data_IF_790657430821
#
_entry.id   IF_790657430821
#
_cell.length_a   1.000
_cell.length_b   1.000
_cell.length_c   1.000
_cell.angle_alpha   90.00
_cell.angle_beta   90.00
_cell.angle_gamma   90.00
#
_symmetry.space_group_name_H-M   'P 1'
#
loop_
_entity.id
_entity.type
_entity.pdbx_description
1 polymer ?
#
# COMPACT_ATOMS: atom_id res chain seq x y z
N UNK A 1 12.09 -12.50 11.43
CA UNK A 1 10.72 -12.17 12.08
C UNK A 1 10.72 -11.34 10.98
N UNK A 2 8.69 -11.24 10.51
CA UNK A 2 8.41 -11.20 8.93
C UNK A 2 7.43 -10.01 9.09
N UNK A 3 7.42 -8.73 8.22
CA UNK A 3 6.39 -7.41 8.65
C UNK A 3 6.15 -7.37 7.23
N UNK A 4 4.66 -6.87 6.91
CA UNK A 4 3.58 -6.30 6.01
C UNK A 4 3.90 -5.14 6.02
N UNK A 5 4.38 -4.60 4.86
CA UNK A 5 4.35 -3.38 4.78
C UNK A 5 3.62 -2.51 3.20
N UNK A 6 3.13 -1.56 3.37
CA UNK A 6 2.17 -0.89 2.25
C UNK A 6 2.45 0.78 2.02
N UNK A 7 2.46 0.78 1.23
CA UNK A 7 2.39 1.97 0.15
C UNK A 7 1.22 2.75 -0.62
N UNK A 8 0.58 3.77 -0.48
CA UNK A 8 -0.31 4.03 -1.66
C UNK A 8 0.82 4.36 -2.78
N UNK A 9 -0.36 4.59 -3.92
CA UNK A 9 0.42 4.62 -5.50
C UNK A 9 -0.49 5.60 -5.98
N UNK A 10 0.33 6.87 -5.83
CA UNK A 10 -0.30 7.93 -6.44
C UNK A 10 0.04 8.56 -8.13
N UNK A 11 0.49 7.55 -8.97
CA UNK A 11 0.25 7.46 -10.07
C UNK A 11 -0.94 7.61 -11.15
N UNK A 12 -1.16 7.97 -12.35
CA UNK A 12 -2.27 8.69 -12.70
C UNK A 12 -3.25 7.70 -13.22
N UNK A 13 -2.54 6.82 -13.93
CA UNK A 13 -3.57 5.43 -13.91
C UNK A 13 -3.88 4.21 -13.45
N UNK A 14 -2.93 4.03 -12.09
CA UNK A 14 -3.04 2.81 -11.40
C UNK A 14 -2.76 2.75 -9.38
N UNK A 15 -3.87 4.17 -9.20
CA UNK A 15 -4.20 4.48 -7.56
C UNK A 15 -4.48 2.79 -7.08
N UNK A 16 -3.66 2.63 -6.45
CA UNK A 16 -4.05 1.72 -5.32
C UNK A 16 -2.94 1.25 -4.02
N UNK A 17 -3.20 0.88 -2.97
CA UNK A 17 -2.70 0.07 -1.73
C UNK A 17 -1.42 -0.51 -2.25
N UNK A 18 -0.24 -0.12 -2.38
CA UNK A 18 0.83 -1.56 -2.94
C UNK A 18 1.38 -2.37 -1.70
N UNK A 19 0.99 -3.53 -1.27
CA UNK A 19 1.63 -4.30 -0.23
C UNK A 19 2.83 -4.93 -0.29
N UNK A 20 3.59 -5.40 0.66
CA UNK A 20 4.73 -5.96 0.25
C UNK A 20 5.53 -6.56 1.49
N UNK A 21 5.68 -7.84 1.43
CA UNK A 21 6.91 -8.49 2.86
C UNK A 21 7.99 -8.35 2.84
N UNK A 22 8.43 -8.20 4.22
CA UNK A 22 9.93 -8.35 4.51
C UNK A 22 10.29 -9.19 5.18
N UNK A 23 11.52 -10.31 5.32
CA UNK A 23 11.66 -11.00 6.13
C UNK A 23 13.23 -11.23 6.31
N UNK A 24 13.13 -11.33 7.92
CA UNK A 24 15.04 -11.16 8.13
C UNK A 24 15.54 -12.55 7.49
N UNK A 25 16.76 -11.86 6.76
CA UNK A 25 17.26 -13.13 6.39
C UNK A 25 18.72 -12.79 6.32
N UNK A 26 19.81 -13.66 6.56
CA UNK A 26 21.23 -13.49 6.92
C UNK A 26 22.11 -12.86 5.29
N UNK A 27 22.45 -11.78 5.23
CA UNK A 27 22.91 -10.90 3.99
C UNK A 27 24.13 -10.37 4.49
N UNK A 28 24.88 -10.23 3.33
CA UNK A 28 25.98 -9.63 3.21
C UNK A 28 25.66 -8.42 2.28
N UNK A 29 26.89 -7.44 2.45
CA UNK A 29 27.17 -6.11 1.46
C UNK A 29 27.41 -6.50 0.01
N UNK A 30 25.87 -5.69 -0.63
CA UNK A 30 26.09 -5.66 -1.88
C UNK A 30 27.13 -4.93 -2.70
N UNK A 31 27.10 -5.66 -3.61
CA UNK A 31 28.56 -4.28 -4.78
C UNK A 31 27.25 -3.73 -5.87
N UNK A 32 27.23 -2.79 -5.76
CA UNK A 32 25.95 -2.30 -6.85
C UNK A 32 26.58 -2.01 -8.57
N UNK A 33 27.61 -2.00 -8.42
CA UNK A 33 28.18 -2.14 -9.87
C UNK A 33 28.34 -3.67 -10.33
N UNK A 34 28.50 -4.09 -10.16
CA UNK A 34 28.20 -6.29 -9.98
C UNK A 34 26.85 -6.46 -10.74
N UNK A 35 25.72 -5.93 -10.00
CA UNK A 35 24.30 -5.84 -9.59
C UNK A 35 23.62 -5.21 -10.59
N UNK A 36 24.26 -4.32 -11.14
CA UNK A 36 22.89 -3.28 -12.17
C UNK A 36 22.07 -2.29 -11.50
N UNK A 37 21.68 -1.82 -12.54
CA UNK A 37 20.37 -0.71 -12.15
C UNK A 37 19.47 -1.02 -11.11
N UNK A 38 18.86 -2.24 -11.14
CA UNK A 38 17.45 -2.75 -10.31
C UNK A 38 17.87 -3.89 -9.41
N UNK A 39 18.52 -3.34 -7.90
CA UNK A 39 18.76 -4.18 -7.10
C UNK A 39 17.55 -4.73 -6.18
N UNK A 40 17.08 -5.88 -6.19
CA UNK A 40 16.10 -6.45 -5.18
C UNK A 40 16.66 -5.95 -4.13
N UNK A 41 15.88 -5.83 -3.10
CA UNK A 41 15.69 -6.43 -1.75
C UNK A 41 15.78 -7.61 -1.21
N UNK A 42 17.36 -7.83 -0.98
CA UNK A 42 17.24 -9.14 -0.49
C UNK A 42 16.37 -9.38 1.21
N UNK A 43 15.89 -9.12 1.68
CA UNK A 43 14.97 -8.99 2.83
C UNK A 43 13.66 -8.74 2.06
N UNK A 44 13.30 -9.10 1.34
CA UNK A 44 12.22 -9.06 0.55
C UNK A 44 11.50 -10.31 0.46
N UNK A 45 9.90 -10.55 0.76
CA UNK A 45 9.54 -11.71 0.41
C UNK A 45 9.38 -11.47 -1.51
N UNK A 46 9.36 -13.19 -1.95
CA UNK A 46 8.69 -13.20 -3.22
C UNK A 46 7.56 -13.58 -2.95
N UNK A 47 6.68 -13.71 -4.06
CA UNK A 47 4.99 -12.97 -4.21
C UNK A 47 5.10 -14.83 -3.54
N UNK A 48 5.31 -15.50 -3.80
CA UNK A 48 4.97 -17.03 -3.42
C UNK A 48 4.93 -17.18 -1.46
N UNK A 49 6.01 -16.75 -1.14
CA UNK A 49 6.49 -16.40 0.25
C UNK A 49 5.53 -15.83 0.79
N UNK A 50 5.53 -14.46 0.11
CA UNK A 50 3.99 -12.93 0.68
C UNK A 50 2.60 -13.79 0.79
N UNK A 51 1.98 -14.77 -0.29
CA UNK A 51 0.86 -15.07 -0.42
C UNK A 51 0.96 -16.28 1.14
N UNK A 52 2.19 -17.06 1.08
CA UNK A 52 1.94 -17.96 2.19
C UNK A 52 1.94 -17.45 3.64
N UNK A 53 2.40 -16.81 3.73
CA UNK A 53 2.57 -15.45 5.01
C UNK A 53 1.55 -14.98 4.93
N UNK A 54 0.40 -14.32 4.03
CA UNK A 54 -0.65 -13.80 4.28
C UNK A 54 -1.96 -15.06 4.58
N UNK A 55 -1.73 -16.00 3.86
CA UNK A 55 -2.43 -17.30 4.36
C UNK A 55 -2.29 -17.61 5.94
N UNK A 56 -0.92 -17.63 6.70
CA UNK A 56 -1.05 -17.70 7.48
C UNK A 56 -1.33 -16.91 8.78
N UNK A 57 -1.37 -15.75 8.63
CA UNK A 57 -2.15 -14.75 9.37
C UNK A 57 -3.67 -14.72 9.27
N UNK A 58 -4.39 -15.62 8.26
CA UNK A 58 -5.44 -15.64 8.18
C UNK A 58 -5.74 -16.73 9.18
N UNK A 59 -5.26 -17.91 8.64
CA UNK A 59 -5.38 -19.35 9.66
C UNK A 59 -4.92 -19.02 10.77
N UNK A 60 -4.00 -18.42 11.46
CA UNK A 60 -4.31 -17.90 12.98
C UNK A 60 -4.73 -16.83 13.38
N UNK A 61 -5.89 -16.14 13.15
CA UNK A 61 -6.85 -15.00 13.10
C UNK A 61 -6.02 -14.02 13.83
N UNK A 62 -5.00 -13.63 12.86
CA UNK A 62 -4.47 -12.79 13.22
C UNK A 62 -4.66 -10.93 12.45
N UNK A 63 -5.32 -12.16 10.83
CA UNK A 63 -5.64 -10.71 9.79
C UNK A 63 -7.15 -11.58 9.10
N UNK A 64 -8.76 -10.69 9.76
CA UNK A 64 -9.71 -11.44 8.51
C UNK A 64 -9.39 -10.92 7.69
N UNK A 65 -8.54 -11.02 6.87
CA UNK A 65 -8.40 -10.67 5.04
C UNK A 65 -8.44 -12.15 4.00
N UNK A 66 -9.36 -12.15 3.29
CA UNK A 66 -8.79 -13.69 2.31
C UNK A 66 -8.22 -12.97 1.51
N UNK A 67 -7.12 -13.46 0.90
CA UNK A 67 -6.51 -13.18 0.18
C UNK A 67 -7.29 -14.03 -1.67
N UNK A 68 -7.99 -12.87 -2.58
CA UNK A 68 -8.47 -13.60 -3.23
C UNK A 68 -7.68 -13.84 -4.65
N UNK A 69 -7.93 -15.59 -4.42
CA UNK A 69 -7.21 -16.23 -5.23
C UNK A 69 -7.61 -15.99 -6.74
N UNK A 70 -8.87 -15.22 -6.86
CA UNK A 70 -9.21 -15.02 -8.32
C UNK A 70 -8.96 -14.21 -9.21
N UNK A 71 -8.20 -12.79 -8.47
CA UNK A 71 -7.47 -11.70 -8.80
C UNK A 71 -6.01 -12.08 -9.71
N UNK A 72 -5.60 -13.31 -9.56
CA UNK A 72 -4.48 -13.19 -10.68
C UNK A 72 -4.97 -13.67 -12.16
N UNK A 73 -6.33 -13.52 -12.39
CA UNK A 73 -6.74 -13.93 -13.52
C UNK A 73 -7.14 -12.34 -14.23
N UNK A 74 -5.81 -12.09 -14.97
CA UNK A 74 -6.70 -11.66 -16.29
C UNK A 74 -5.31 -11.04 -17.12
N UNK A 75 -4.70 -11.58 -18.28
CA UNK A 75 -4.49 -11.33 -19.40
C UNK A 75 -4.27 -12.11 -20.60
N UNK A 76 -5.29 -13.02 -20.93
CA UNK A 76 -5.64 -13.91 -22.10
C UNK A 76 -7.03 -13.29 -22.73
N UNK A 77 -6.35 -12.32 -23.82
CA UNK A 77 -7.73 -11.52 -24.23
C UNK A 77 -8.07 -12.73 -25.53
N UNK A 78 -9.26 -12.80 -25.46
CA UNK A 78 -10.06 -13.03 -26.56
C UNK A 78 -11.31 -11.98 -26.35
N UNK A 79 -11.29 -10.66 -27.11
CA UNK A 79 -12.95 -10.02 -27.35
C UNK A 79 -13.59 -10.99 -27.79
N UNK A 80 -14.77 -10.72 -26.98
CA UNK A 80 -16.46 -11.25 -27.72
C UNK A 80 -16.87 -9.70 -27.19
N UNK A 81 -17.47 -9.42 -28.33
CA UNK A 81 -18.19 -7.99 -28.60
C UNK A 81 -19.57 -8.56 -27.99
N UNK A 82 -20.53 -8.43 -27.36
CA UNK A 82 -22.10 -8.62 -27.42
C UNK A 82 -22.82 -7.58 -27.81
N UNK A 83 -23.30 -8.15 -28.83
CA UNK A 83 -24.59 -7.62 -30.16
C UNK A 83 -25.85 -7.73 -29.20
N UNK A 84 -26.86 -6.78 -29.13
CA UNK A 84 -27.91 -6.71 -27.83
C UNK A 84 -29.16 -7.88 -29.13
N UNK A 85 -29.77 -8.25 -28.23
CA UNK A 85 -31.46 -8.60 -28.69
C UNK A 85 -32.33 -8.46 -27.22
N UNK A 86 -33.44 -8.22 -26.76
CA UNK A 86 -34.32 -8.57 -26.15
C UNK A 86 -35.21 -7.99 -24.91
N UNK A 87 -36.16 -7.19 -25.50
CA UNK A 87 -37.62 -6.90 -24.94
C UNK A 87 -37.81 -6.61 -23.15
N UNK A 88 -37.98 -5.87 -22.88
CA UNK A 88 -39.25 -5.78 -21.64
C UNK A 88 -39.46 -6.65 -20.72
N UNK A 89 -39.08 -6.18 -18.94
CA UNK A 89 -40.30 -6.13 -18.31
C UNK A 89 -40.15 -5.75 -17.20
N UNK A 90 -40.72 -4.23 -16.83
CA UNK A 90 -40.43 -4.14 -15.16
C UNK A 90 -40.81 -4.77 -14.22
N UNK A 91 -40.28 -4.94 -13.32
CA UNK A 91 -40.44 -5.25 -11.97
C UNK A 91 -39.71 -4.39 -11.14
N UNK A 92 -40.36 -3.89 -9.74
CA UNK A 92 -40.06 -2.75 -8.54
C UNK A 92 -39.16 -3.45 -7.84
N UNK A 93 -37.84 -3.60 -7.28
CA UNK A 93 -36.89 -4.36 -6.61
C UNK A 93 -36.52 -3.62 -5.11
N UNK A 94 -37.36 -4.26 -4.20
CA UNK A 94 -37.35 -3.86 -2.45
C UNK A 94 -35.24 -3.56 -2.54
N UNK A 95 -35.32 -2.15 -1.79
CA UNK A 95 -33.99 -1.91 -1.21
C UNK A 95 -33.60 -2.96 -0.53
N UNK A 96 -32.89 -3.98 -0.65
CA UNK A 96 -31.34 -4.24 0.13
C UNK A 96 -30.28 -3.54 0.32
N UNK A 97 -30.04 -3.29 1.63
CA UNK A 97 -28.95 -2.44 2.11
C UNK A 97 -27.79 -2.92 1.44
N UNK A 98 -26.58 -2.62 0.75
CA UNK A 98 -25.68 -2.79 -0.24
C UNK A 98 -24.41 -2.92 1.16
N UNK A 99 -24.48 -4.54 1.45
CA UNK A 99 -23.17 -4.62 2.16
C UNK A 99 -22.25 -5.00 0.80
N UNK A 100 -21.44 -4.11 1.16
CA UNK A 100 -20.30 -3.78 0.49
C UNK A 100 -19.40 -4.78 -0.23
N UNK A 101 -20.04 -5.84 -1.03
CA UNK A 101 -19.02 -6.89 -1.25
C UNK A 101 -17.97 -6.65 -2.55
N UNK A 102 -17.31 -7.66 -2.53
CA UNK A 102 -16.43 -7.67 -3.04
C UNK A 102 -16.07 -8.17 -4.46
N UNK A 103 -17.12 -7.47 -5.11
CA UNK A 103 -17.47 -7.21 -6.87
C UNK A 103 -16.30 -6.61 -7.63
N UNK A 104 -15.92 -5.65 -6.56
CA UNK A 104 -14.91 -4.57 -7.66
C UNK A 104 -13.53 -4.64 -7.20
N UNK A 105 -13.17 -5.67 -6.06
CA UNK A 105 -12.19 -5.90 -5.57
C UNK A 105 -11.02 -6.07 -6.51
N UNK A 106 -9.66 -5.60 -7.46
CA UNK A 106 -8.77 -5.94 -7.89
C UNK A 106 -7.42 -5.87 -7.31
N UNK A 107 -6.47 -6.86 -7.22
CA UNK A 107 -5.19 -6.79 -6.86
C UNK A 107 -4.46 -7.47 -8.25
N UNK A 108 -3.04 -6.76 -8.32
CA UNK A 108 -2.29 -7.32 -9.25
C UNK A 108 -1.19 -7.47 -8.64
N UNK A 109 0.06 -8.15 -9.36
CA UNK A 109 0.67 -8.76 -9.38
C UNK A 109 1.72 -7.08 -9.63
N UNK A 110 3.23 -6.50 -8.99
CA UNK A 110 3.64 -5.85 -9.15
C UNK A 110 5.28 -6.03 -8.58
N UNK A 111 6.03 -5.04 -9.41
CA UNK A 111 7.35 -5.05 -8.51
C UNK A 111 7.37 -3.81 -8.53
N UNK A 112 7.86 -3.35 -7.38
CA UNK A 112 8.04 -1.88 -7.17
C UNK A 112 9.51 -1.23 -6.94
N UNK A 113 10.29 -0.19 -7.15
CA UNK A 113 11.08 0.35 -6.27
C UNK A 113 10.37 1.30 -4.94
N UNK A 114 11.05 0.93 -4.02
CA UNK A 114 10.66 1.16 -2.64
C UNK A 114 12.00 1.94 -2.09
N UNK A 115 11.79 3.03 -1.94
CA UNK A 115 12.83 3.57 -0.90
C UNK A 115 13.15 3.26 0.69
N UNK A 116 13.80 2.80 0.63
CA UNK A 116 14.07 1.84 2.09
C UNK A 116 15.80 2.33 2.86
N UNK A 117 15.67 2.41 3.89
CA UNK A 117 16.37 2.79 5.09
C UNK A 117 17.85 1.64 4.42
N UNK A 118 18.98 2.04 4.17
CA UNK A 118 20.19 0.74 3.71
C UNK A 118 21.65 1.92 4.16
N UNK A 119 22.58 0.91 4.78
CA UNK A 119 23.81 1.67 5.24
C UNK A 119 24.48 1.46 3.82
N UNK A 120 25.38 2.33 3.52
CA UNK A 120 26.53 2.58 2.17
C UNK A 120 27.34 2.67 2.95
N UNK A 121 28.64 1.87 2.49
CA UNK A 121 30.04 1.77 3.08
C UNK A 121 31.04 2.88 3.13
N UNK A 122 31.47 3.52 3.76
CA UNK A 122 32.55 5.05 3.67
C UNK A 122 33.57 4.10 2.79
N UNK A 123 33.97 2.86 3.49
CA UNK A 123 35.20 2.44 2.69
C UNK A 123 35.12 1.79 0.62
N UNK A 124 33.62 1.53 0.47
CA UNK A 124 33.45 1.87 -0.69
C UNK A 124 31.69 1.67 -0.49
N UNK A 125 31.95 3.10 -1.63
CA UNK A 125 30.56 3.35 -1.91
C UNK A 125 29.45 2.53 -2.55
N UNK A 126 30.13 2.10 -3.44
CA UNK A 126 29.44 0.30 -4.48
C UNK A 126 28.50 -0.84 -3.13
N UNK A 127 29.31 -0.98 -2.23
CA UNK A 127 28.67 -1.90 -1.05
C UNK A 127 27.55 -0.93 -0.49
N UNK A 128 25.96 -1.60 -0.50
CA UNK A 128 25.05 -1.16 -0.38
C UNK A 128 24.88 -2.55 1.08
N UNK A 129 23.96 -1.90 2.22
CA UNK A 129 23.30 -3.33 3.36
C UNK A 129 21.78 -2.85 3.39
N UNK A 130 20.83 -3.28 3.27
CA UNK A 130 19.78 -2.77 3.49
C UNK A 130 19.58 -2.95 5.15
N UNK A 131 18.19 -2.26 5.71
CA UNK A 131 18.43 -2.34 6.81
C UNK A 131 17.01 -3.07 7.04
N UNK A 132 16.81 -4.46 7.86
CA UNK A 132 15.43 -4.82 8.09
C UNK A 132 14.65 -4.00 9.25
N UNK A 133 13.30 -3.63 9.01
CA UNK A 133 12.71 -2.53 9.45
C UNK A 133 12.43 -2.86 11.22
N UNK A 134 12.87 -4.33 11.97
CA UNK A 134 12.31 -4.67 12.85
C UNK A 134 13.76 -3.76 13.46
N UNK A 135 14.94 -3.88 12.96
CA UNK A 135 16.20 -3.53 13.33
C UNK A 135 16.31 -1.85 14.31
N UNK A 136 15.35 -1.19 13.83
CA UNK A 136 15.65 0.06 14.37
C UNK A 136 14.85 0.11 15.58
N UNK A 137 14.11 -0.97 16.14
CA UNK A 137 13.59 -1.63 17.30
C UNK A 137 14.73 -1.70 18.37
N UNK A 138 15.99 -2.12 18.10
CA UNK A 138 17.09 -2.97 18.84
C UNK A 138 17.97 -2.06 19.21
N UNK A 139 18.35 -0.81 18.30
CA UNK A 139 19.40 0.18 18.97
C UNK A 139 19.11 1.25 17.64
N UNK A 140 19.29 2.34 18.07
CA UNK A 140 19.34 3.58 16.68
C UNK A 140 20.83 3.27 16.43
N UNK A 141 20.85 3.25 15.12
CA UNK A 141 22.19 2.74 14.24
C UNK A 141 22.96 4.09 14.30
N UNK A 142 23.82 4.58 14.33
CA UNK A 142 23.73 6.25 14.02
C UNK A 142 23.87 6.62 12.47
N UNK A 143 22.67 7.71 13.36
CA UNK A 143 21.58 8.03 11.39
C UNK A 143 22.66 8.57 10.25
N UNK A 144 23.95 8.80 11.07
CA UNK A 144 24.77 9.44 10.07
C UNK A 144 24.88 9.11 8.60
N UNK A 145 24.99 7.37 8.58
CA UNK A 145 25.05 6.62 7.28
C UNK A 145 24.29 5.61 6.93
N UNK A 146 22.75 6.11 7.21
CA UNK A 146 21.86 5.64 6.76
C UNK A 146 21.02 6.28 5.22
N UNK A 147 21.06 5.75 4.66
CA UNK A 147 20.35 6.77 3.50
C UNK A 147 19.59 5.65 2.55
N UNK A 148 18.37 6.39 2.13
CA UNK A 148 17.22 5.72 1.05
C UNK A 148 17.70 5.47 0.28
N UNK A 149 17.64 4.27 -0.15
CA UNK A 149 18.08 3.52 -1.49
C UNK A 149 17.05 2.60 -2.10
N UNK A 150 16.68 2.91 -3.37
CA UNK A 150 15.30 2.59 -4.59
C UNK A 150 15.41 0.91 -4.53
N UNK A 151 14.99 0.35 -4.05
CA UNK A 151 15.26 -1.11 -3.96
C UNK A 151 14.28 -1.74 -4.39
N UNK A 152 14.16 -2.76 -5.66
CA UNK A 152 13.00 -3.30 -6.22
C UNK A 152 12.70 -4.36 -4.74
N UNK A 153 10.93 -4.18 -4.96
CA UNK A 153 10.28 -5.35 -3.86
C UNK A 153 8.78 -5.63 -4.98
N UNK A 154 8.84 -6.99 -4.69
CA UNK A 154 7.56 -7.68 -5.37
C UNK A 154 6.75 -7.52 -3.92
N UNK A 155 5.47 -7.50 -4.44
CA UNK A 155 4.14 -7.57 -4.10
C UNK A 155 2.85 -7.55 -4.55
N UNK A 156 2.19 -6.85 -3.84
CA UNK A 156 0.33 -6.90 -4.68
C UNK A 156 0.00 -5.31 -4.43
N UNK A 157 -0.67 -5.01 -5.96
CA UNK A 157 -1.12 -3.75 -5.84
C UNK A 157 -2.93 -3.81 -5.41
N UNK A 158 -3.43 -3.30 -4.21
CA UNK A 158 -4.72 -3.55 -3.94
C UNK A 158 -5.51 -2.18 -4.98
N UNK A 159 -6.49 -2.19 -5.67
CA UNK A 159 -7.32 -0.84 -6.20
C UNK A 159 -7.88 -0.76 -4.58
N UNK A 160 -8.52 0.64 -4.06
CA UNK A 160 -8.81 1.73 -3.47
C UNK A 160 -9.92 0.78 -2.96
N UNK A 161 -10.61 0.35 -2.97
CA UNK A 161 -11.80 -0.91 -2.97
C UNK A 161 -11.16 -1.72 -2.13
N UNK A 162 -10.46 -2.90 -2.87
CA UNK A 162 -9.53 -3.74 -1.98
C UNK A 162 -8.66 -3.07 -0.58
N UNK A 163 -8.09 -1.85 -0.81
CA UNK A 163 -7.29 -1.48 -0.14
C UNK A 163 -7.71 -1.13 0.96
N UNK A 164 -9.29 -0.63 1.06
CA UNK A 164 -10.25 -0.28 2.59
C UNK A 164 -10.71 -0.89 2.88
N UNK A 165 -10.88 -2.60 2.56
CA UNK A 165 -11.32 -4.22 2.96
C UNK A 165 -10.10 -4.11 3.72
N UNK A 166 -8.83 -4.67 3.21
CA UNK A 166 -7.47 -5.08 3.49
C UNK A 166 -7.13 -4.06 4.96
N UNK A 167 -7.03 -2.50 4.34
CA UNK A 167 -6.59 -1.60 5.86
C UNK A 167 -7.93 -1.64 6.94
N UNK A 168 -9.26 -1.99 7.03
CA UNK A 168 -9.75 -2.26 8.24
C UNK A 168 -10.03 -3.71 8.84
N UNK A 169 -9.07 -4.88 7.96
CA UNK A 169 -8.87 -5.90 8.44
C UNK A 169 -7.36 -6.38 9.52
N UNK A 170 -6.63 -5.23 9.03
CA UNK A 170 -5.86 -4.88 10.01
C UNK A 170 -5.79 -5.07 11.52
N UNK A 171 -4.92 -5.37 12.86
CA UNK A 171 -4.99 -5.40 13.70
C UNK A 171 -4.62 -3.75 14.50
N UNK A 172 -5.32 -3.32 15.04
CA UNK A 172 -5.40 -1.46 15.63
C UNK A 172 -4.09 -1.45 16.72
N UNK A 173 -4.17 -2.42 17.44
CA UNK A 173 -3.03 -2.46 18.88
C UNK A 173 -1.63 -3.08 18.27
N UNK A 174 -0.99 -2.44 18.95
CA UNK A 174 0.74 -3.02 18.93
C UNK A 174 1.03 -4.02 19.82
N UNK A 175 -0.01 -5.09 20.15
CA UNK A 175 0.97 -6.06 20.96
C UNK A 175 1.89 -6.55 20.39
N UNK A 176 2.58 -7.64 20.56
CA UNK A 176 3.96 -8.51 20.53
C UNK A 176 3.79 -9.05 19.03
N UNK A 177 2.21 -9.47 19.29
CA UNK A 177 1.48 -10.44 18.17
C UNK A 177 1.05 -10.02 17.12
N UNK A 178 1.47 -8.83 17.65
CA UNK A 178 0.94 -7.73 15.87
C UNK A 178 2.24 -6.86 15.25
N UNK A 179 3.50 -7.33 15.57
CA UNK A 179 5.01 -6.99 14.77
C UNK A 179 4.77 -7.30 13.94
N UNK A 180 4.09 -7.87 12.97
CA UNK A 180 4.20 -8.18 11.46
C UNK A 180 3.66 -7.34 11.10
N UNK A 181 2.95 -6.16 11.67
CA UNK A 181 2.20 -4.75 10.68
C UNK A 181 3.38 -4.45 10.97
N UNK A 182 4.04 -3.20 9.68
CA UNK A 182 4.66 -2.29 9.38
C UNK A 182 4.22 -1.03 9.96
N UNK A 183 5.18 0.09 10.36
CA UNK A 183 4.92 1.20 10.98
C UNK A 183 3.68 1.88 9.86
N UNK A 184 3.91 1.82 8.63
CA UNK A 184 3.72 2.70 7.74
C UNK A 184 2.00 1.56 7.42
N UNK A 185 1.53 0.55 7.56
CA UNK A 185 0.36 0.06 7.48
C UNK A 185 -0.12 0.22 8.34
N UNK A 186 0.23 0.33 9.66
CA UNK A 186 -0.58 1.08 11.52
C UNK A 186 -1.18 2.56 10.90
N UNK A 187 -0.07 3.11 10.48
CA UNK A 187 -0.67 4.48 10.00
C UNK A 187 -1.74 4.44 9.12
N UNK A 188 -1.54 3.63 7.84
CA UNK A 188 -1.92 3.49 6.88
C UNK A 188 -3.75 3.30 7.29
N UNK A 189 -3.89 2.47 8.99
CA UNK A 189 -4.86 1.63 8.64
C UNK A 189 -5.68 2.77 9.84
N UNK A 190 -5.23 3.17 10.28
CA UNK A 190 -5.77 4.97 11.42
C UNK A 190 -6.39 5.77 10.20
N UNK A 191 -5.36 6.26 9.02
CA UNK A 191 -6.34 7.07 7.95
C UNK A 191 -7.47 6.32 7.90
N UNK A 192 -7.45 5.25 6.84
CA UNK A 192 -8.19 4.57 6.90
C UNK A 192 -9.50 5.10 7.40
N UNK A 193 -9.80 4.28 8.63
CA UNK A 193 -10.59 4.63 9.81
C UNK A 193 -11.17 5.96 9.92
N UNK A 194 -9.96 6.81 9.85
CA UNK A 194 -10.56 8.40 10.49
C UNK A 194 -11.38 9.13 8.71
N UNK A 195 -10.95 8.39 7.75
CA UNK A 195 -11.51 8.92 6.25
C UNK A 195 -12.75 8.11 6.81
N UNK A 196 -13.37 6.80 6.96
CA UNK A 196 -14.43 6.03 6.69
C UNK A 196 -15.11 7.29 8.06
N UNK A 197 -14.75 7.57 8.87
CA UNK A 197 -15.73 8.50 10.15
C UNK A 197 -15.86 9.40 9.39
N UNK A 198 -15.17 10.35 8.88
CA UNK A 198 -15.48 11.68 8.00
C UNK A 198 -16.40 11.15 6.36
N UNK A 199 -16.20 10.40 6.49
CA UNK A 199 -17.39 9.97 5.43
C UNK A 199 -18.78 9.55 5.91
N UNK A 200 -19.06 9.08 7.25
CA UNK A 200 -19.61 8.74 7.65
C UNK A 200 -20.47 9.80 8.16
N UNK A 201 -19.71 10.82 8.52
CA UNK A 201 -20.50 12.65 8.95
C UNK A 201 -20.83 13.25 7.99
N UNK A 202 -20.77 12.82 6.60
CA UNK A 202 -20.69 13.73 5.35
C UNK A 202 -19.86 14.95 5.22
N UNK A 203 -18.68 14.66 5.75
CA UNK A 203 -17.55 15.84 5.64
C UNK A 203 -17.08 15.58 4.29
N UNK A 204 -17.48 16.29 3.22
CA UNK A 204 -16.77 16.12 2.06
C UNK A 204 -17.70 17.10 1.26
N UNK A 205 -16.98 17.58 0.27
CA UNK A 205 -17.43 18.77 -0.97
C UNK A 205 -17.22 18.23 -1.99
N UNK A 206 -18.43 18.31 -3.58
CA UNK A 206 -17.74 18.63 -4.65
C UNK A 206 -16.44 19.48 -4.76
N UNK A 207 -15.39 19.64 -5.66
CA UNK A 207 -14.43 20.61 -6.68
C UNK A 207 -14.57 20.14 -7.63
N UNK A 208 -13.82 21.70 -8.29
CA UNK A 208 -13.44 21.14 -9.89
C UNK A 208 -11.43 21.28 -9.12
N UNK A 209 -10.93 20.35 -9.65
CA UNK A 209 -9.57 20.31 -10.27
C UNK A 209 -9.10 21.21 -11.51
N UNK A 210 -8.39 22.07 -11.77
CA UNK A 210 -7.82 22.50 -12.68
C UNK A 210 -6.40 21.92 -13.09
N UNK A 211 -6.44 21.01 -14.47
CA UNK A 211 -5.29 20.53 -14.52
C UNK A 211 -4.43 21.25 -15.44
N UNK A 212 -3.03 21.08 -15.43
CA UNK A 212 -1.80 21.85 -16.23
C UNK A 212 -2.77 21.95 -18.01
N UNK A 213 -3.35 21.46 -18.18
CA UNK A 213 -4.00 21.74 -19.64
C UNK A 213 -5.07 22.11 -19.22
N UNK A 214 -5.51 23.14 -18.47
CA UNK A 214 -6.20 23.45 -18.51
C UNK A 214 -7.78 23.10 -18.50
N UNK A 215 -8.01 21.37 -18.28
CA UNK A 215 -9.07 20.88 -17.87
C UNK A 215 -9.22 20.84 -16.76
N UNK A 216 -10.84 20.49 -16.62
CA UNK A 216 -11.44 20.60 -15.60
C UNK A 216 -11.99 19.44 -14.80
N UNK A 217 -11.27 18.38 -13.45
CA UNK A 217 -11.50 17.08 -12.99
C UNK A 217 -12.58 17.41 -11.80
N UNK A 218 -14.27 16.97 -11.98
CA UNK A 218 -14.88 17.01 -10.92
C UNK A 218 -14.52 15.73 -9.91
N UNK A 219 -13.97 16.36 -8.72
CA UNK A 219 -13.68 15.29 -7.68
C UNK A 219 -14.26 15.61 -6.33
N UNK A 220 -14.44 14.82 -5.11
CA UNK A 220 -14.51 14.98 -4.17
C UNK A 220 -13.25 15.01 -2.81
N UNK A 221 -13.54 16.59 -2.41
CA UNK A 221 -12.57 16.51 -1.09
C UNK A 221 -12.79 16.42 0.26
N UNK A 222 -12.48 16.05 1.31
CA UNK A 222 -12.32 16.07 2.67
C UNK A 222 -12.86 17.68 3.14
N UNK A 223 -14.24 17.53 4.03
CA UNK A 223 -14.50 18.57 4.28
C UNK A 223 -13.63 18.86 6.10
N UNK A 224 -12.26 19.71 6.35
CA UNK A 224 -11.75 20.12 7.17
C UNK A 224 -12.30 20.92 8.47
N UNK A 225 -13.63 21.52 8.44
CA UNK A 225 -13.80 22.78 8.86
C UNK A 225 -13.94 22.82 10.46
N UNK A 226 -13.94 21.98 10.97
CA UNK A 226 -13.68 21.56 12.73
C UNK A 226 -12.92 20.98 13.30
N UNK A 227 -12.27 22.23 14.11
CA UNK A 227 -10.88 22.53 15.15
C UNK A 227 -10.63 21.12 15.75
N UNK A 228 -11.23 20.01 15.67
CA UNK A 228 -10.89 18.86 15.90
C UNK A 228 -10.46 18.09 14.74
N UNK A 229 -11.03 18.04 13.60
CA UNK A 229 -10.52 17.22 12.38
C UNK A 229 -9.48 17.83 12.09
N UNK A 230 -8.76 19.35 12.27
CA UNK A 230 -7.75 19.93 11.59
C UNK A 230 -7.14 19.38 13.01
N UNK A 231 -6.84 19.38 14.06
CA UNK A 231 -5.91 19.08 15.17
C UNK A 231 -5.60 17.48 14.72
N UNK A 232 -6.67 16.56 13.85
CA UNK A 232 -6.09 15.45 14.25
C UNK A 232 -5.49 14.70 12.94
N UNK A 233 -5.82 15.86 11.57
CA UNK A 233 -4.87 16.08 10.58
C UNK A 233 -3.55 16.20 10.94
N UNK A 234 -3.34 17.39 11.43
CA UNK A 234 -1.98 17.71 12.23
C UNK A 234 -1.33 16.72 12.57
N UNK A 235 -1.66 16.38 13.40
CA UNK A 235 -1.23 14.56 14.26
C UNK A 235 -1.09 14.07 13.49
N UNK A 236 -1.66 13.65 12.46
CA UNK A 236 -1.82 12.83 11.56
C UNK A 236 0.23 12.99 10.84
N UNK A 237 -0.14 14.14 10.28
CA UNK A 237 1.44 14.75 9.23
C UNK A 237 2.25 14.93 10.09
N UNK A 238 2.14 15.23 11.92
CA UNK A 238 3.32 15.26 12.64
C UNK A 238 3.73 13.72 12.87
N UNK A 239 2.98 12.59 12.55
CA UNK A 239 3.63 11.38 13.04
C UNK A 239 3.84 10.17 11.91
N UNK A 240 3.73 10.83 10.55
CA UNK A 240 3.57 9.84 9.57
C UNK A 240 5.07 9.26 9.51
N UNK A 241 5.45 8.40 9.26
CA UNK A 241 6.36 7.52 9.08
C UNK A 241 7.23 7.69 7.83
N UNK A 242 8.23 7.71 8.32
CA UNK A 242 9.37 8.23 6.99
C UNK A 242 8.90 7.36 5.53
N UNK A 243 8.95 6.21 5.80
CA UNK A 243 8.55 5.07 4.89
C UNK A 243 7.16 5.19 3.55
N UNK A 244 6.61 6.42 4.37
CA UNK A 244 5.16 6.35 3.84
C UNK A 244 5.44 8.39 3.05
N UNK A 245 6.24 8.84 3.14
CA UNK A 245 6.68 10.13 2.72
C UNK A 245 7.12 9.87 1.54
N UNK A 246 7.49 8.49 1.14
CA UNK A 246 8.80 8.86 0.18
C UNK A 246 7.63 8.29 -1.45
N UNK A 247 7.97 8.87 -1.76
CA UNK A 247 6.89 8.69 -3.43
C UNK A 247 7.83 9.33 -4.55
N UNK A 248 8.41 8.43 -5.68
CA UNK A 248 9.11 8.42 -6.29
C UNK A 248 8.09 9.43 -7.58
N UNK A 249 8.60 10.36 -7.40
CA UNK A 249 7.71 11.32 -9.08
C UNK A 249 8.23 10.06 -10.38
N UNK A 250 7.52 10.32 -11.72
CA UNK A 250 7.76 9.77 -12.78
C UNK A 250 8.87 10.34 -13.16
N UNK A 251 10.01 10.30 -13.67
CA UNK A 251 11.49 10.90 -14.18
C UNK A 251 10.16 11.33 -15.43
N UNK A 252 10.03 12.65 -15.82
CA UNK A 252 9.25 12.55 -17.05
C UNK A 252 10.42 12.51 -17.79
N UNK A 253 11.01 11.56 -18.91
CA UNK A 253 12.14 11.59 -19.58
C UNK A 253 11.79 11.98 -21.02
#
# INVERSE_FOLDING_TARGET
MAILHGSWLLDTEDKGLFIWGETWRKIEAIDTIESGMNLRLPLAMTEAELKTFLTSLQQSGKLNWQFPETALRLRSVTAETPQEKGKKIRRSAKTKNPELTAENSSIRREIRAIALPTQISESNINLVMPQHSAAALSSPAKTEDIYLYPWQVEGFCLNPQAAFIFLQALPLNSTEADFFVGSDLRFWSYIARWSLDLLARCKFLPALEIQSDGSAIAKWQPLLDSSTDQLRLATFSKQMPTACRTYQGQEEG
#
